data_IF_106359183794
#
_entry.id   IF_106359183794
#
_cell.length_a   1.000
_cell.length_b   1.000
_cell.length_c   1.000
_cell.angle_alpha   90.00
_cell.angle_beta   90.00
_cell.angle_gamma   90.00
#
_symmetry.space_group_name_H-M   'P 1'
#
loop_
_entity.id
_entity.type
_entity.pdbx_description
1 polymer ?
#
# COMPACT_ATOMS: atom_id res chain seq x y z
N UNK A 1 18.57 -11.19 -39.14
CA UNK A 1 19.96 -10.20 -38.40
C UNK A 1 19.27 -9.23 -37.99
N UNK A 2 18.51 -8.18 -38.60
CA UNK A 2 18.51 -6.70 -38.18
C UNK A 2 17.65 -6.30 -37.58
N UNK A 3 16.66 -7.07 -36.74
CA UNK A 3 15.51 -6.70 -35.87
C UNK A 3 15.85 -6.36 -34.71
N UNK A 4 16.61 -7.72 -34.32
CA UNK A 4 17.39 -7.70 -33.17
C UNK A 4 18.29 -6.51 -33.01
N UNK A 5 19.18 -5.92 -33.46
CA UNK A 5 20.23 -4.99 -33.76
C UNK A 5 19.84 -3.77 -33.53
N UNK A 6 18.39 -3.93 -34.09
CA UNK A 6 17.32 -2.38 -33.79
C UNK A 6 17.35 -2.20 -32.62
N UNK A 7 16.52 -3.40 -32.13
CA UNK A 7 15.74 -3.52 -31.05
C UNK A 7 16.98 -2.97 -29.58
N UNK A 8 18.39 -3.89 -29.91
CA UNK A 8 19.54 -3.62 -29.06
C UNK A 8 20.03 -1.93 -28.94
N UNK A 9 19.98 -1.27 -30.26
CA UNK A 9 20.00 -0.08 -30.52
C UNK A 9 19.34 0.99 -29.52
N UNK A 10 18.03 0.94 -29.99
CA UNK A 10 16.99 1.33 -28.89
C UNK A 10 16.88 1.28 -27.42
N UNK A 11 17.05 -0.19 -26.83
CA UNK A 11 17.39 0.34 -25.25
C UNK A 11 18.61 0.24 -25.16
N UNK A 12 19.48 0.76 -25.99
CA UNK A 12 20.93 1.61 -25.68
C UNK A 12 20.46 2.91 -25.46
N UNK A 13 20.25 3.62 -26.57
CA UNK A 13 19.82 5.02 -26.47
C UNK A 13 18.29 5.04 -25.57
N UNK A 14 18.32 4.38 -25.03
CA UNK A 14 16.89 4.54 -23.76
C UNK A 14 17.38 4.56 -22.97
N UNK A 15 18.68 3.85 -22.67
CA UNK A 15 19.80 3.62 -21.16
C UNK A 15 19.25 2.14 -20.29
N UNK A 16 18.47 1.45 -21.05
CA UNK A 16 17.90 0.31 -20.83
C UNK A 16 19.07 -0.68 -20.33
N UNK A 17 20.11 -0.89 -21.06
CA UNK A 17 20.92 -1.35 -21.21
C UNK A 17 22.45 -0.66 -21.16
N UNK A 18 23.37 -0.83 -19.96
CA UNK A 18 24.56 0.07 -20.03
C UNK A 18 25.35 -0.40 -20.90
N UNK A 19 26.53 0.34 -21.54
CA UNK A 19 27.66 -0.02 -22.61
C UNK A 19 27.97 -1.02 -22.04
N UNK A 20 28.52 -2.25 -23.25
CA UNK A 20 28.60 -3.36 -22.70
C UNK A 20 30.41 -3.22 -21.96
N UNK A 21 30.94 -2.42 -23.05
CA UNK A 21 32.42 -2.08 -22.84
C UNK A 21 33.14 -0.72 -23.21
N UNK A 22 34.23 0.02 -22.54
CA UNK A 22 34.81 0.96 -22.56
C UNK A 22 34.81 2.03 -21.55
N UNK A 23 36.03 2.88 -21.47
CA UNK A 23 35.71 3.66 -20.80
C UNK A 23 34.57 4.89 -20.17
N UNK A 24 33.35 4.59 -20.78
CA UNK A 24 31.65 4.96 -21.05
C UNK A 24 31.35 3.58 -20.67
N UNK A 25 31.76 2.81 -20.24
CA UNK A 25 30.91 1.84 -19.45
C UNK A 25 31.26 1.83 -17.76
N UNK A 26 30.37 1.78 -17.39
CA UNK A 26 29.46 1.92 -15.52
C UNK A 26 30.01 3.88 -15.85
N UNK A 27 29.45 4.90 -16.76
CA UNK A 27 28.73 6.04 -15.81
C UNK A 27 27.25 4.83 -15.27
N UNK A 28 27.72 4.25 -13.84
CA UNK A 28 26.04 5.03 -12.90
C UNK A 28 25.21 4.78 -13.92
N UNK A 29 24.41 3.81 -13.11
CA UNK A 29 22.91 3.67 -13.29
C UNK A 29 22.91 4.88 -12.13
N UNK A 30 22.64 5.73 -12.88
CA UNK A 30 21.60 7.01 -12.02
C UNK A 30 20.89 6.10 -10.80
N UNK A 31 20.84 6.46 -10.03
CA UNK A 31 20.02 5.62 -8.52
C UNK A 31 18.59 6.30 -9.33
N UNK A 32 17.87 5.36 -10.18
CA UNK A 32 16.42 6.58 -10.49
C UNK A 32 15.72 5.55 -9.44
N UNK A 33 15.14 6.04 -8.49
CA UNK A 33 14.14 5.46 -7.26
C UNK A 33 12.69 5.30 -8.79
N UNK A 34 12.32 3.90 -8.74
CA UNK A 34 11.00 3.06 -9.61
C UNK A 34 10.04 3.80 -8.56
N UNK A 35 10.15 3.61 -7.26
CA UNK A 35 9.03 3.78 -6.26
C UNK A 35 7.81 4.75 -6.21
N UNK A 36 8.15 5.83 -6.74
CA UNK A 36 7.28 6.39 -7.13
C UNK A 36 6.35 6.50 -7.93
N UNK A 37 6.97 5.80 -8.97
CA UNK A 37 6.06 5.46 -10.62
C UNK A 37 5.13 4.08 -9.90
N UNK A 38 5.94 3.68 -8.80
CA UNK A 38 5.02 1.97 -8.68
C UNK A 38 3.76 2.52 -8.11
N UNK A 39 4.36 3.24 -6.79
CA UNK A 39 3.01 3.71 -6.11
C UNK A 39 1.96 4.47 -6.73
N UNK A 40 1.86 5.14 -7.67
CA UNK A 40 1.24 6.02 -8.66
C UNK A 40 0.40 4.67 -9.74
N UNK A 41 1.23 3.94 -10.05
CA UNK A 41 0.79 2.73 -10.87
C UNK A 41 -0.61 1.68 -9.83
N UNK A 42 0.23 1.68 -8.56
CA UNK A 42 -1.07 0.82 -7.39
C UNK A 42 -2.38 1.66 -7.27
N UNK A 43 -1.84 3.49 -6.66
CA UNK A 43 -2.91 3.89 -6.45
C UNK A 43 -4.06 3.98 -7.89
N UNK A 44 -3.54 4.40 -8.93
CA UNK A 44 -4.44 3.92 -10.28
C UNK A 44 -5.24 2.52 -10.39
N UNK A 45 -4.37 1.32 -9.88
CA UNK A 45 -5.02 0.28 -10.00
C UNK A 45 -6.46 0.15 -8.84
N UNK A 46 -6.01 0.73 -7.62
CA UNK A 46 -7.00 0.93 -6.44
C UNK A 46 -8.54 1.39 -7.19
N UNK A 47 -7.89 2.76 -7.45
CA UNK A 47 -9.09 3.72 -8.03
C UNK A 47 -10.03 3.03 -8.96
N UNK A 48 -9.68 2.13 -10.29
CA UNK A 48 -9.81 1.69 -11.11
C UNK A 48 -10.88 0.47 -10.51
N UNK A 49 -10.54 -0.35 -9.44
CA UNK A 49 -11.48 -1.22 -8.85
C UNK A 49 -12.52 -0.51 -7.94
N UNK A 50 -12.00 0.35 -7.36
CA UNK A 50 -12.90 1.04 -6.03
C UNK A 50 -13.91 2.15 -6.80
N UNK A 51 -13.20 2.44 -7.93
CA UNK A 51 -14.48 3.81 -8.42
C UNK A 51 -15.39 3.21 -9.43
N UNK A 52 -16.14 2.37 -9.03
CA UNK A 52 -17.18 1.50 -10.12
C UNK A 52 -17.51 2.76 -11.24
N UNK A 53 -16.71 1.52 -12.46
CA UNK A 53 -16.82 2.62 -13.94
C UNK A 53 -18.80 2.55 -14.27
N UNK A 54 -19.35 3.68 -13.78
CA UNK A 54 -20.52 4.74 -14.43
C UNK A 54 -19.87 5.09 -15.27
N UNK A 55 -19.71 4.96 -17.02
CA UNK A 55 -19.69 5.83 -18.12
C UNK A 55 -20.59 7.08 -18.06
N UNK A 56 -21.95 6.66 -17.82
CA UNK A 56 -23.18 7.35 -18.00
C UNK A 56 -23.94 7.84 -17.24
N UNK A 57 -23.28 8.74 -15.97
CA UNK A 57 -23.51 9.38 -15.13
C UNK A 57 -23.46 10.77 -15.46
N UNK A 58 -23.83 12.02 -15.69
CA UNK A 58 -23.98 13.36 -16.30
C UNK A 58 -23.60 13.82 -14.90
N UNK A 59 -24.11 13.84 -13.69
CA UNK A 59 -24.00 14.41 -12.53
C UNK A 59 -23.14 13.64 -11.74
N UNK A 60 -22.26 12.77 -12.55
CA UNK A 60 -20.80 12.93 -11.25
C UNK A 60 -19.90 13.63 -11.34
N UNK A 61 -20.10 14.62 -10.29
CA UNK A 61 -19.21 15.62 -9.53
C UNK A 61 -17.39 14.62 -9.26
N UNK A 62 -16.45 14.27 -10.46
CA UNK A 62 -15.66 13.70 -10.16
C UNK A 62 -14.70 13.58 -9.20
N UNK A 63 -14.95 14.62 -8.28
CA UNK A 63 -13.43 15.19 -7.41
C UNK A 63 -13.53 14.29 -6.32
N UNK A 64 -14.77 13.64 -5.68
CA UNK A 64 -14.40 12.66 -4.84
C UNK A 64 -13.87 11.47 -5.29
N UNK A 65 -13.72 10.89 -6.41
CA UNK A 65 -13.37 9.69 -6.50
C UNK A 65 -11.73 8.91 -6.09
N UNK A 66 -10.87 10.22 -6.06
CA UNK A 66 -9.78 10.12 -6.05
C UNK A 66 -9.20 9.85 -4.84
N UNK A 67 -9.93 9.32 -3.36
CA UNK A 67 -9.61 9.46 -2.39
C UNK A 67 -10.66 8.23 -1.54
N UNK A 68 -10.99 7.13 -2.21
CA UNK A 68 -11.49 6.27 -1.77
C UNK A 68 -11.76 4.94 -0.59
N UNK A 69 -10.35 6.01 0.09
CA UNK A 69 -10.51 5.29 1.82
C UNK A 69 -10.60 6.47 2.44
N UNK A 70 -11.23 7.57 2.07
CA UNK A 70 -11.65 8.75 2.90
C UNK A 70 -12.09 8.18 4.08
N UNK A 71 -11.64 8.65 5.56
CA UNK A 71 -12.32 8.86 6.63
C UNK A 71 -12.22 7.11 6.96
N UNK A 72 -11.31 6.72 6.65
CA UNK A 72 -11.28 5.13 7.16
C UNK A 72 -9.95 5.36 7.91
N UNK A 73 -9.40 4.46 9.07
CA UNK A 73 -8.53 5.23 9.97
C UNK A 73 -7.87 3.67 9.82
N UNK A 74 -6.60 3.31 9.61
CA UNK A 74 -6.06 2.11 8.88
C UNK A 74 -4.61 2.27 9.81
N UNK A 75 -4.08 0.91 10.86
CA UNK A 75 -2.98 0.82 10.83
C UNK A 75 -2.13 -0.15 10.31
N UNK A 76 -1.46 0.81 9.66
CA UNK A 76 0.14 -0.35 8.77
C UNK A 76 0.67 -0.64 9.90
N UNK A 77 1.50 -2.12 9.63
CA UNK A 77 1.94 -2.43 10.45
C UNK A 77 3.18 -3.45 9.20
N UNK A 78 4.21 -2.68 8.92
CA UNK A 78 5.26 -2.96 7.93
C UNK A 78 6.42 -3.79 8.33
N UNK A 79 6.61 -3.99 9.75
CA UNK A 79 7.83 -4.69 10.43
C UNK A 79 9.15 -4.44 10.02
N UNK A 80 9.21 -2.98 9.73
CA UNK A 80 10.90 -2.96 9.08
C UNK A 80 11.23 -3.59 7.93
N UNK A 81 9.64 -4.29 7.06
CA UNK A 81 10.19 -4.83 5.61
C UNK A 81 10.35 -3.63 4.55
N UNK A 82 9.88 -4.66 3.29
CA UNK A 82 10.28 -3.75 2.46
C UNK A 82 8.49 -3.08 1.86
N UNK A 83 7.63 -3.52 2.66
CA UNK A 83 5.98 -3.23 2.45
C UNK A 83 6.01 -1.80 3.50
N UNK A 84 7.07 -1.15 3.66
CA UNK A 84 6.72 0.30 4.37
C UNK A 84 6.17 1.40 3.17
N UNK A 85 6.50 1.29 2.15
CA UNK A 85 5.95 1.94 0.69
C UNK A 85 4.18 2.14 0.71
N UNK A 86 3.39 1.00 1.33
CA UNK A 86 2.09 1.07 1.41
C UNK A 86 1.83 2.22 2.38
N UNK A 87 2.32 2.47 3.22
CA UNK A 87 1.90 3.96 3.73
C UNK A 87 1.08 4.95 3.40
N UNK A 88 2.28 5.92 2.22
CA UNK A 88 2.70 6.29 0.86
C UNK A 88 0.96 6.23 0.33
N UNK A 89 1.09 4.84 -0.55
CA UNK A 89 -0.32 4.75 -1.09
C UNK A 89 -1.77 4.97 -0.32
N UNK A 90 -1.74 4.38 0.82
CA UNK A 90 -2.76 4.68 1.78
C UNK A 90 -3.34 5.95 2.09
N UNK A 91 -1.80 6.57 2.10
CA UNK A 91 -2.51 8.12 2.72
C UNK A 91 -3.19 8.71 1.87
N UNK A 92 -2.20 8.60 0.11
CA UNK A 92 -2.37 9.17 -0.95
C UNK A 92 -4.02 8.84 -1.16
N UNK A 93 -4.30 7.62 -1.41
CA UNK A 93 -5.91 7.32 -1.50
C UNK A 93 -6.76 7.82 0.10
N UNK A 94 -6.31 8.36 0.82
CA UNK A 94 -7.37 9.32 1.72
C UNK A 94 -7.44 8.46 3.35
N UNK A 95 -7.09 7.81 3.52
CA UNK A 95 -7.26 6.37 4.77
C UNK A 95 -6.25 7.28 5.73
N UNK A 96 -6.54 7.63 7.25
CA UNK A 96 -5.60 7.86 8.15
C UNK A 96 -4.61 7.09 8.59
N UNK A 97 -3.57 7.15 8.02
CA UNK A 97 -2.54 6.48 8.64
C UNK A 97 -1.82 6.50 9.60
N UNK A 98 -2.08 7.75 10.24
CA UNK A 98 -0.90 8.41 11.59
C UNK A 98 -0.60 7.39 12.59
N UNK A 99 -1.19 5.94 13.03
CA UNK A 99 -0.96 5.17 14.04
C UNK A 99 -0.12 4.04 13.44
N UNK A 100 0.31 4.03 11.71
CA UNK A 100 1.32 2.95 11.04
C UNK A 100 2.46 2.97 12.43
N UNK A 101 2.89 1.88 12.29
CA UNK A 101 4.45 1.54 12.71
C UNK A 101 5.40 0.60 12.01
N UNK A 102 6.17 0.72 12.20
CA UNK A 102 7.41 -0.25 11.40
C UNK A 102 7.19 0.31 10.25
N UNK A 103 7.50 0.87 9.81
CA UNK A 103 7.27 1.95 8.36
C UNK A 103 8.47 2.19 7.81
N UNK A 104 9.51 2.36 7.95
CA UNK A 104 10.72 2.66 8.17
C UNK A 104 11.64 1.12 7.92
N UNK A 105 12.12 0.73 6.62
CA UNK A 105 12.90 -0.31 6.32
C UNK A 105 14.18 -0.42 6.98
N UNK A 106 14.31 -1.81 7.97
CA UNK A 106 15.32 -1.93 8.60
C UNK A 106 15.57 -3.13 8.70
N UNK A 107 17.07 -3.61 7.81
CA UNK A 107 17.43 -5.30 8.31
C UNK A 107 17.68 -5.89 9.53
N UNK A 108 17.41 -5.14 10.02
CA UNK A 108 17.98 -5.93 11.77
C UNK A 108 16.69 -6.10 12.10
N UNK A 109 15.76 -5.89 12.01
CA UNK A 109 14.19 -6.17 12.60
C UNK A 109 13.77 -5.97 13.84
N UNK A 110 14.40 -5.00 14.46
CA UNK A 110 14.19 -4.05 15.74
C UNK A 110 13.01 -4.68 16.40
N UNK A 111 11.83 -5.21 16.23
CA UNK A 111 10.41 -5.48 16.69
C UNK A 111 10.58 -7.20 16.19
N UNK A 112 11.36 -7.84 15.93
CA UNK A 112 11.43 -9.27 15.48
C UNK A 112 11.35 -9.31 13.62
N UNK A 113 11.31 -10.88 13.38
CA UNK A 113 11.19 -10.79 11.89
C UNK A 113 9.44 -10.70 11.34
N UNK A 114 9.21 -10.06 10.92
CA UNK A 114 8.24 -9.50 10.07
C UNK A 114 7.17 -10.55 9.39
N UNK A 115 6.23 -11.49 10.36
CA UNK A 115 5.22 -12.42 9.68
C UNK A 115 3.92 -11.81 10.52
N UNK A 116 2.83 -11.92 9.79
CA UNK A 116 1.47 -12.07 9.83
C UNK A 116 0.75 -12.86 10.74
N UNK A 117 1.50 -14.01 10.59
CA UNK A 117 1.01 -15.07 11.86
C UNK A 117 1.26 -15.20 12.72
N UNK A 118 2.48 -14.21 13.27
CA UNK A 118 3.07 -14.57 14.63
C UNK A 118 2.27 -13.82 15.77
N UNK A 119 2.04 -14.32 16.86
CA UNK A 119 1.00 -13.60 17.78
C UNK A 119 1.56 -12.62 18.08
N UNK A 120 2.85 -12.04 18.26
CA UNK A 120 3.77 -10.99 18.82
C UNK A 120 2.78 -10.00 17.71
N UNK A 121 3.30 -9.91 16.72
CA UNK A 121 2.82 -8.91 15.35
C UNK A 121 1.48 -8.28 15.15
N UNK A 122 0.48 -9.73 15.72
CA UNK A 122 -0.88 -9.72 16.09
C UNK A 122 -1.09 -9.18 16.81
N UNK A 123 -0.52 -9.37 17.84
CA UNK A 123 -1.06 -8.58 19.34
C UNK A 123 -0.82 -7.01 19.28
N UNK A 124 0.51 -6.93 19.15
CA UNK A 124 1.07 -5.38 18.70
C UNK A 124 0.19 -4.58 17.65
N UNK A 125 -0.11 -5.06 16.55
CA UNK A 125 -1.22 -4.39 15.73
C UNK A 125 -2.66 -4.19 16.90
N UNK A 126 -3.31 -5.27 16.85
CA UNK A 126 -4.23 -5.27 17.15
C UNK A 126 -4.24 -4.57 18.62
N UNK A 127 -3.34 -3.94 19.83
CA UNK A 127 -3.42 -3.44 20.86
C UNK A 127 -3.28 -2.13 20.07
N UNK A 128 -2.35 -1.33 19.10
CA UNK A 128 -2.85 0.06 18.70
C UNK A 128 -3.70 0.23 18.31
N UNK A 129 -4.75 -0.51 17.38
CA UNK A 129 -5.80 -0.62 16.60
C UNK A 129 -7.20 0.00 17.81
N UNK A 130 -6.97 -0.91 18.67
CA UNK A 130 -7.62 -0.58 19.89
C UNK A 130 -7.32 0.95 20.50
N UNK A 131 -6.16 1.07 20.67
CA UNK A 131 -6.30 2.31 20.88
C UNK A 131 -6.35 3.69 20.40
N UNK A 132 -6.40 3.74 18.73
CA UNK A 132 -6.59 4.77 18.29
C UNK A 132 -8.02 4.08 17.95
N UNK A 133 -8.73 3.06 17.83
CA UNK A 133 -10.16 2.84 17.46
C UNK A 133 -9.80 3.07 15.83
N UNK A 134 -9.06 2.32 15.05
CA UNK A 134 -8.91 1.90 13.93
C UNK A 134 -9.89 1.18 13.59
N UNK A 135 -10.07 1.56 12.00
CA UNK A 135 -10.94 0.30 11.42
C UNK A 135 -10.71 -0.71 11.16
N UNK A 136 -8.92 -0.78 10.69
CA UNK A 136 -9.07 -2.13 10.43
C UNK A 136 -7.51 -1.93 10.71
N UNK A 137 -6.73 -2.96 11.22
CA UNK A 137 -5.20 -2.91 11.00
C UNK A 137 -4.84 -3.99 9.78
N UNK A 138 -3.64 -3.80 9.32
CA UNK A 138 -2.46 -4.48 7.97
C UNK A 138 -1.60 -4.59 8.70
N UNK A 139 -0.95 -5.98 8.23
CA UNK A 139 0.32 -6.28 8.57
C UNK A 139 1.47 -7.36 7.38
N UNK A 140 2.17 -6.84 7.27
CA UNK A 140 2.49 -7.28 5.92
C UNK A 140 3.67 -8.01 6.85
N UNK A 141 4.32 -9.23 5.68
CA UNK A 141 5.15 -10.08 6.00
C UNK A 141 7.04 -9.10 5.22
N UNK A 142 8.06 -9.95 5.33
CA UNK A 142 9.45 -9.47 5.29
C UNK A 142 9.56 -8.84 3.63
N UNK A 143 9.00 -9.04 2.62
CA UNK A 143 8.83 -8.96 1.13
C UNK A 143 7.30 -8.89 0.72
N UNK A 144 6.82 -8.59 1.79
CA UNK A 144 5.56 -7.88 1.67
C UNK A 144 4.51 -8.47 0.25
N UNK A 145 4.78 -9.65 0.15
CA UNK A 145 4.17 -10.70 -0.40
C UNK A 145 2.80 -11.63 0.15
N UNK A 146 2.36 -11.71 1.71
CA UNK A 146 1.60 -12.21 2.26
C UNK A 146 1.57 -10.62 3.43
N UNK A 147 -0.20 -11.07 3.62
CA UNK A 147 -0.95 -9.48 4.50
C UNK A 147 -1.05 -10.54 5.35
N UNK A 148 -1.51 -9.72 6.61
CA UNK A 148 -3.06 -9.94 8.03
C UNK A 148 -3.91 -9.08 8.14
N UNK A 149 -4.94 -9.17 8.85
CA UNK A 149 -5.51 -8.71 8.95
C UNK A 149 -5.85 -8.45 10.02
N UNK A 150 -6.56 -7.64 10.96
CA UNK A 150 -6.81 -7.34 12.64
C UNK A 150 -8.23 -6.33 12.27
N UNK A 151 -9.30 -6.42 12.83
CA UNK A 151 -10.49 -6.33 13.11
C UNK A 151 -10.59 -5.69 14.26
N UNK A 152 -10.50 -4.54 15.02
CA UNK A 152 -10.98 -4.02 16.41
C UNK A 152 -12.39 -4.53 17.01
N UNK A 153 -12.63 -5.10 17.89
CA UNK A 153 -13.74 -5.72 18.58
C UNK A 153 -14.55 -4.23 19.00
N UNK A 154 -13.98 -3.60 19.12
CA UNK A 154 -14.75 -1.87 19.13
C UNK A 154 -16.00 -1.37 17.25
N UNK A 155 -15.36 -1.96 16.73
CA UNK A 155 -15.49 -2.10 15.67
C UNK A 155 -17.44 -2.60 15.33
N UNK A 156 -16.98 -3.97 16.05
CA UNK A 156 -18.05 -4.93 15.70
C UNK A 156 -19.21 -5.30 16.69
N UNK A 157 -18.93 -4.21 17.76
CA UNK A 157 -19.66 -3.85 19.07
C UNK A 157 -20.55 -2.77 18.63
N UNK A 158 -19.97 -1.73 17.97
CA UNK A 158 -21.00 -0.58 17.38
C UNK A 158 -22.37 -0.95 16.41
N UNK A 159 -21.86 -1.83 15.09
CA UNK A 159 -22.60 -2.22 14.19
C UNK A 159 -23.35 -3.43 14.54
N UNK A 160 -23.35 -4.47 15.89
CA UNK A 160 -24.62 -4.91 16.42
C UNK A 160 -25.39 -3.92 16.87
N UNK A 161 -24.89 -3.38 17.70
CA UNK A 161 -25.85 -2.38 18.67
C UNK A 161 -26.84 -1.35 17.62
N UNK A 162 -26.37 -0.96 16.45
CA UNK A 162 -26.91 -0.10 15.77
C UNK A 162 -27.63 -0.92 14.30
N UNK A 163 -27.99 -2.30 14.65
CA UNK A 163 -28.92 -3.38 14.28
C UNK A 163 -29.66 -3.40 14.65
N UNK A 164 -29.53 -3.99 15.97
CA UNK A 164 -30.68 -4.08 17.36
C UNK A 164 -31.13 -3.13 17.10
N UNK A 165 -30.74 -1.78 17.48
CA UNK A 165 -31.79 -0.30 16.99
C UNK A 165 -32.67 -0.49 16.06
N UNK A 166 -31.90 -0.77 14.80
CA UNK A 166 -33.27 -0.40 13.68
C UNK A 166 -34.23 -1.75 13.46
N UNK A 167 -34.01 -3.39 14.56
CA UNK A 167 -34.95 -3.89 14.63
C UNK A 167 -36.06 -3.85 15.61
N UNK A 168 -36.18 -2.66 16.54
CA UNK A 168 -36.75 -2.34 17.61
C UNK A 168 -38.01 -0.91 16.88
N UNK A 169 -37.21 -0.30 15.88
CA UNK A 169 -38.32 0.31 15.16
C UNK A 169 -39.10 0.48 14.27
N UNK A 170 -39.06 -1.45 13.46
CA UNK A 170 -40.30 -1.64 13.06
C UNK A 170 -41.12 -3.09 14.19
#
# INVERSE_FOLDING_TARGET
>A
MDLASHHARYWYDTGIVPPTSGKDAVFCADWVDYMPQYEESLRAAILRETGGQDDNDDDNDNSNNDKPLAGLKIVLNAGNGSGGFFHRVLDNLGADVSASMHVEPDSTFPAGIPNPEYSQMIDETTRVCEQVQADIGIMLDTDADRCGFVVPRTVISSSIQQQQQQQQQQ
#
